data_IF_027781537472
#
_entry.id   IF_027781537472
#
_cell.length_a   1.000
_cell.length_b   1.000
_cell.length_c   1.000
_cell.angle_alpha   90.00
_cell.angle_beta   90.00
_cell.angle_gamma   90.00
#
_symmetry.space_group_name_H-M   'P 1'
#
loop_
_entity.id
_entity.type
_entity.pdbx_description
1 polymer ?
#
# COMPACT_ATOMS: atom_id res chain seq x y z
N UNK A 1 14.47 19.40 -7.01
CA UNK A 1 13.31 18.31 -6.14
C UNK A 1 13.61 18.53 -4.90
N UNK A 2 12.59 19.46 -3.93
CA UNK A 2 12.89 19.56 -2.52
C UNK A 2 12.69 18.05 -1.88
N UNK A 3 13.24 17.94 -0.77
CA UNK A 3 12.90 16.41 0.13
C UNK A 3 11.53 16.42 0.51
N UNK A 4 11.02 17.33 0.85
CA UNK A 4 9.49 17.42 1.42
C UNK A 4 8.14 17.59 0.31
N UNK A 5 8.55 17.67 -1.04
CA UNK A 5 7.88 17.07 -1.63
C UNK A 5 7.45 15.41 -2.16
N UNK A 6 8.87 14.87 -1.84
CA UNK A 6 9.32 13.43 -2.15
C UNK A 6 8.57 12.27 -0.66
N UNK A 7 8.54 13.46 -0.27
CA UNK A 7 8.16 12.67 1.60
C UNK A 7 6.38 12.36 1.41
N UNK A 8 5.64 13.63 0.71
CA UNK A 8 4.22 13.86 0.67
C UNK A 8 4.05 12.94 0.26
N UNK A 9 4.57 13.08 -1.56
CA UNK A 9 3.82 11.76 -2.37
C UNK A 9 4.31 10.11 -2.06
N UNK A 10 5.29 9.92 -1.60
CA UNK A 10 5.56 8.53 -1.16
C UNK A 10 4.07 8.06 -0.08
N UNK A 11 3.94 9.08 0.95
CA UNK A 11 3.14 8.88 1.61
C UNK A 11 1.93 8.63 1.10
N UNK A 12 1.22 9.90 0.35
CA UNK A 12 -0.16 9.43 -0.55
C UNK A 12 -0.22 7.94 -0.95
N UNK A 13 0.98 7.74 -1.89
CA UNK A 13 1.03 6.68 -2.93
C UNK A 13 0.49 5.14 -1.58
N UNK A 14 1.58 5.04 -0.62
CA UNK A 14 1.40 4.60 0.44
C UNK A 14 0.02 4.50 1.17
N UNK A 15 -0.50 5.16 1.84
CA UNK A 15 -2.20 5.27 1.90
C UNK A 15 -2.81 5.20 0.38
N UNK A 16 -2.71 5.31 -0.74
CA UNK A 16 -3.54 4.72 -1.92
C UNK A 16 -3.76 3.15 -1.49
N UNK A 17 -2.59 2.60 -1.86
CA UNK A 17 -2.43 0.93 -1.88
C UNK A 17 -2.66 0.21 -0.70
N UNK A 18 -2.73 1.02 0.67
CA UNK A 18 -3.16 0.51 1.69
C UNK A 18 -4.91 0.73 1.67
N UNK A 19 -5.29 1.76 1.06
CA UNK A 19 -6.62 1.68 1.09
C UNK A 19 -7.83 0.88 0.28
N UNK A 20 -6.72 0.46 -1.26
CA UNK A 20 -7.19 -0.48 -2.40
C UNK A 20 -7.33 -1.61 -1.81
N UNK A 21 -5.97 -1.93 -0.83
CA UNK A 21 -6.26 -3.23 -0.41
C UNK A 21 -7.61 -3.56 0.67
N UNK A 22 -7.84 -2.48 1.47
CA UNK A 22 -8.63 -2.70 2.61
C UNK A 22 -10.55 -2.42 1.36
N UNK A 23 -10.41 -1.98 0.58
CA UNK A 23 -11.46 -1.95 -0.30
C UNK A 23 -11.40 -3.18 -0.84
N UNK A 24 -10.38 -4.02 -1.49
CA UNK A 24 -10.33 -5.29 -1.54
C UNK A 24 -11.12 -6.50 -0.79
N UNK A 25 -10.65 -6.28 0.52
CA UNK A 25 -10.91 -7.03 1.12
C UNK A 25 -12.19 -7.02 2.02
N UNK A 26 -12.72 -5.42 1.99
CA UNK A 26 -14.38 -5.11 2.20
C UNK A 26 -15.47 -6.40 1.34
N UNK A 27 -14.60 -5.89 -0.35
CA UNK A 27 -14.90 -6.60 -1.81
C UNK A 27 -15.38 -8.06 -0.98
N UNK A 28 -14.38 -8.81 -0.44
CA UNK A 28 -13.81 -10.03 -0.01
C UNK A 28 -15.31 -10.58 0.99
N UNK A 29 -15.44 -9.97 2.36
CA UNK A 29 -16.33 -9.96 3.30
C UNK A 29 -17.63 -9.97 2.90
N UNK A 30 -18.00 -8.96 1.99
CA UNK A 30 -19.45 -8.64 1.96
C UNK A 30 -20.11 -9.31 0.86
N UNK A 31 -19.26 -9.83 -0.28
CA UNK A 31 -19.08 -11.07 -1.37
C UNK A 31 -19.44 -10.71 -2.30
N UNK A 32 -19.26 -9.20 -2.87
CA UNK A 32 -19.63 -8.51 -3.89
C UNK A 32 -19.19 -9.36 -5.33
N UNK A 33 -20.47 -9.40 -5.15
CA UNK A 33 -20.37 -11.09 -6.82
C UNK A 33 -20.85 -9.92 -8.22
N UNK A 34 -20.30 -9.40 -8.61
CA UNK A 34 -19.46 -7.83 -9.49
C UNK A 34 -18.76 -8.80 -10.73
N UNK A 35 -19.25 -9.25 -11.88
CA UNK A 35 -18.24 -9.78 -12.61
C UNK A 35 -16.93 -8.60 -12.86
N UNK A 36 -17.04 -7.55 -12.87
CA UNK A 36 -16.42 -6.20 -13.23
C UNK A 36 -15.21 -6.01 -12.06
N UNK A 37 -15.62 -5.79 -11.06
CA UNK A 37 -14.94 -6.04 -9.70
C UNK A 37 -14.07 -7.37 -9.69
N UNK A 38 -14.43 -8.80 -10.06
CA UNK A 38 -13.44 -9.82 -10.06
C UNK A 38 -12.57 -9.53 -10.51
N UNK A 39 -12.53 -9.19 -12.20
CA UNK A 39 -11.27 -8.64 -13.02
C UNK A 39 -10.65 -7.36 -12.39
N UNK A 40 -11.11 -6.73 -11.84
CA UNK A 40 -10.60 -5.54 -11.50
C UNK A 40 -9.19 -6.05 -10.20
N UNK A 41 -10.04 -6.76 -9.32
CA UNK A 41 -9.37 -7.62 -8.17
C UNK A 41 -8.56 -8.10 -9.19
N UNK A 42 -8.71 -9.10 -9.63
CA UNK A 42 -7.33 -9.62 -10.33
C UNK A 42 -5.86 -9.26 -11.14
N UNK A 43 -6.43 -8.45 -11.98
CA UNK A 43 -6.25 -7.05 -12.78
C UNK A 43 -4.99 -6.66 -12.05
N UNK A 44 -5.97 -5.60 -10.85
CA UNK A 44 -4.60 -5.06 -10.15
C UNK A 44 -4.35 -5.59 -9.01
N UNK A 45 -4.67 -6.57 -8.52
CA UNK A 45 -3.76 -6.76 -7.25
C UNK A 45 -2.39 -7.57 -7.30
N UNK A 46 -1.91 -8.09 -8.51
CA UNK A 46 -0.41 -8.46 -8.49
C UNK A 46 0.39 -6.89 -8.62
N UNK A 47 -0.24 -5.84 -9.50
CA UNK A 47 0.74 -4.89 -9.61
C UNK A 47 0.74 -4.08 -8.45
N UNK A 48 0.04 -3.79 -7.95
CA UNK A 48 -0.01 -3.14 -6.38
C UNK A 48 0.17 -4.31 -5.10
N UNK A 49 0.34 -5.62 -5.40
CA UNK A 49 1.63 -6.21 -4.53
C UNK A 49 2.99 -6.28 -4.65
N UNK A 50 3.39 -6.00 -6.07
CA UNK A 50 4.53 -5.81 -6.30
C UNK A 50 4.72 -4.13 -5.95
N UNK A 51 3.79 -2.73 -6.18
CA UNK A 51 4.25 -1.69 -6.05
C UNK A 51 4.48 -1.41 -4.42
N UNK A 52 3.26 -2.31 -3.43
CA UNK A 52 4.13 -2.40 -1.94
C UNK A 52 5.07 -2.81 -1.65
N UNK A 53 5.89 -3.83 -2.09
CA UNK A 53 6.57 -4.25 -2.11
C UNK A 53 8.08 -3.07 -2.00
N UNK A 54 8.00 -2.98 -3.69
CA UNK A 54 8.72 -1.67 -3.97
C UNK A 54 9.03 -0.21 -2.97
N UNK A 55 7.59 -0.06 -2.60
CA UNK A 55 7.28 1.35 -1.96
C UNK A 55 8.32 0.92 -0.38
N UNK A 56 7.55 0.08 0.20
CA UNK A 56 7.92 -0.72 1.28
C UNK A 56 9.88 -0.60 1.17
N UNK A 57 10.48 -0.93 0.62
CA UNK A 57 11.90 -0.73 0.63
C UNK A 57 12.49 0.71 0.89
N UNK A 58 11.36 0.97 -0.23
CA UNK A 58 12.24 2.60 -0.83
C UNK A 58 11.46 3.44 0.33
N UNK A 59 10.49 3.28 1.33
CA UNK A 59 9.87 3.63 2.07
C UNK A 59 11.25 3.99 3.55
N UNK A 60 11.35 2.15 3.57
CA UNK A 60 12.40 2.08 4.90
C UNK A 60 13.74 3.12 4.79
N UNK A 61 14.32 2.76 3.34
CA UNK A 61 15.81 3.31 2.78
C UNK A 61 15.45 5.02 3.09
N UNK A 62 14.17 5.70 3.14
CA UNK A 62 14.49 7.28 2.99
C UNK A 62 14.10 7.32 4.16
N UNK A 63 13.37 6.65 5.12
CA UNK A 63 13.15 6.91 6.80
C UNK A 63 14.84 6.78 7.54
N UNK A 64 15.35 5.96 6.99
CA UNK A 64 16.88 5.86 7.56
C UNK A 64 17.51 6.88 7.13
N UNK A 65 17.60 7.51 5.91
CA UNK A 65 17.90 9.15 5.32
C UNK A 65 17.65 10.36 5.43
N UNK A 66 16.01 10.66 6.37
CA UNK A 66 15.79 11.61 6.72
C UNK A 66 15.20 12.12 8.09
N UNK A 67 15.15 13.43 8.79
CA UNK A 67 14.20 13.57 9.54
C UNK A 67 13.02 13.01 9.35
N UNK A 68 12.63 12.47 11.12
CA UNK A 68 11.39 11.80 11.36
C UNK A 68 10.18 12.67 11.10
N UNK A 69 10.01 12.55 10.04
CA UNK A 69 8.47 13.26 9.94
C UNK A 69 7.51 12.10 10.87
N UNK A 70 6.45 11.90 11.44
CA UNK A 70 5.68 11.05 12.08
C UNK A 70 4.81 10.36 10.72
N UNK A 71 3.40 11.37 10.28
CA UNK A 71 2.85 10.86 8.82
C UNK A 71 3.87 10.31 7.85
N UNK A 72 4.96 10.44 7.58
CA UNK A 72 5.70 9.24 6.74
C UNK A 72 6.16 8.28 7.38
N UNK A 73 6.36 7.91 9.00
CA UNK A 73 6.69 7.04 9.55
C UNK A 73 5.38 5.84 10.00
N UNK A 74 3.94 6.65 9.60
CA UNK A 74 2.82 6.26 10.12
C UNK A 74 2.55 5.50 8.95
N UNK A 75 2.47 6.17 7.85
CA UNK A 75 2.14 5.45 6.40
C UNK A 75 2.74 4.82 6.41
N UNK A 76 4.67 4.00 6.65
CA UNK A 76 5.54 3.12 6.02
C UNK A 76 4.72 1.83 6.50
N UNK A 77 4.37 2.29 8.32
CA UNK A 77 3.90 1.06 9.31
C UNK A 77 3.02 0.71 9.04
N UNK A 78 1.77 1.57 8.54
CA UNK A 78 0.59 0.58 7.94
C UNK A 78 0.83 0.02 6.42
N UNK A 79 1.64 0.53 5.66
CA UNK A 79 1.94 -0.26 4.32
C UNK A 79 2.81 -1.74 4.75
N UNK A 80 3.40 -1.96 5.79
CA UNK A 80 3.72 -2.78 6.14
C UNK A 80 2.86 -3.54 6.61
N UNK A 81 1.99 -3.43 7.83
CA UNK A 81 0.92 -3.98 7.88
C UNK A 81 -0.26 -4.60 7.14
N UNK A 82 -0.37 -3.91 6.03
CA UNK A 82 -1.18 -3.94 4.74
C UNK A 82 0.01 -5.02 4.41
N UNK A 83 1.00 -4.91 3.73
CA UNK A 83 1.67 -6.40 3.49
C UNK A 83 1.51 -7.68 4.18
N UNK A 84 1.78 -7.56 4.99
CA UNK A 84 1.65 -8.63 6.15
C UNK A 84 0.13 -9.70 6.09
N UNK A 85 -0.54 -8.68 5.85
CA UNK A 85 -2.01 -8.88 5.91
C UNK A 85 -2.31 -9.81 4.72
N UNK A 86 -1.83 -8.79 3.38
CA UNK A 86 -2.52 -9.60 2.19
C UNK A 86 -1.47 -10.83 2.00
N UNK A 87 -0.24 -10.63 2.43
CA UNK A 87 0.98 -11.97 1.91
C UNK A 87 0.33 -13.13 2.87
N UNK A 88 -0.30 -12.82 4.00
CA UNK A 88 -0.71 -13.79 4.54
C UNK A 88 -2.04 -14.41 3.97
N UNK A 89 -2.67 -13.75 3.73
CA UNK A 89 -3.70 -13.99 2.82
C UNK A 89 -4.11 -14.72 1.49
N UNK A 90 -2.69 -14.61 0.92
CA UNK A 90 -2.22 -15.44 -0.67
C UNK A 90 -1.53 -16.98 -0.14
N UNK A 91 -0.89 -16.78 1.02
CA UNK A 91 -0.22 -18.48 1.47
C UNK A 91 -1.44 -18.98 2.33
#
# INVERSE_FOLDING_TARGET
MNQLSIHRKLTIVNFAIVFYFILIWLVNVYQIDFVLVGVFRELLTIPFLMAQIVFLVLGKIYLMKSKKNLLFTLSVLALTICAIITIGSFF
#
